data_IF_302200431408
#
_entry.id   IF_302200431408
#
_cell.length_a   1.000
_cell.length_b   1.000
_cell.length_c   1.000
_cell.angle_alpha   90.00
_cell.angle_beta   90.00
_cell.angle_gamma   90.00
#
_symmetry.space_group_name_H-M   'P 1'
#
loop_
_entity.id
_entity.type
_entity.pdbx_description
1 polymer ?
#
# COMPACT_ATOMS: atom_id res chain seq x y z
N UNK A 1 -54.42 -25.73 -48.93
CA UNK A 1 -54.29 -26.01 -47.67
C UNK A 1 -52.81 -26.22 -47.03
N UNK A 2 -52.21 -25.97 -47.45
CA UNK A 2 -50.53 -26.79 -47.35
C UNK A 2 -50.11 -26.81 -45.67
N UNK A 3 -50.09 -28.12 -45.07
CA UNK A 3 -49.47 -28.83 -43.84
C UNK A 3 -48.27 -28.36 -43.78
N UNK A 4 -48.01 -27.19 -43.70
CA UNK A 4 -46.60 -27.21 -42.85
C UNK A 4 -45.87 -28.08 -41.91
N UNK A 5 -45.38 -29.15 -42.03
CA UNK A 5 -45.08 -30.00 -41.07
C UNK A 5 -43.91 -29.07 -39.92
N UNK A 6 -43.94 -29.38 -38.87
CA UNK A 6 -42.97 -28.77 -37.52
C UNK A 6 -42.26 -29.42 -37.28
N UNK A 7 -41.38 -29.90 -38.00
CA UNK A 7 -39.85 -30.71 -37.47
C UNK A 7 -39.60 -30.81 -35.91
N UNK A 8 -40.72 -31.02 -35.29
CA UNK A 8 -39.59 -31.46 -33.63
C UNK A 8 -38.77 -31.89 -33.26
N UNK A 9 -37.03 -31.57 -33.88
CA UNK A 9 -35.88 -32.39 -33.86
C UNK A 9 -36.38 -32.39 -32.25
N UNK A 10 -36.40 -34.17 -31.65
CA UNK A 10 -35.36 -34.14 -30.49
C UNK A 10 -33.91 -34.17 -30.23
N UNK A 11 -33.44 -33.67 -29.09
CA UNK A 11 -32.44 -33.59 -28.78
C UNK A 11 -31.31 -34.89 -28.65
N UNK A 12 -30.46 -34.90 -29.05
CA UNK A 12 -29.86 -36.02 -29.96
C UNK A 12 -28.82 -36.24 -28.43
N UNK A 13 -28.63 -38.38 -28.34
CA UNK A 13 -27.33 -37.77 -26.78
C UNK A 13 -26.01 -37.48 -27.51
N UNK A 14 -25.70 -37.18 -28.32
CA UNK A 14 -24.48 -37.07 -29.08
C UNK A 14 -24.53 -35.15 -28.86
N UNK A 15 -25.82 -34.15 -28.96
CA UNK A 15 -25.78 -32.87 -28.23
C UNK A 15 -25.55 -32.52 -27.25
N UNK A 16 -25.86 -33.43 -25.99
CA UNK A 16 -26.03 -33.39 -24.99
C UNK A 16 -24.38 -33.44 -24.22
N UNK A 17 -24.12 -34.04 -24.72
CA UNK A 17 -22.28 -35.23 -24.77
C UNK A 17 -21.72 -33.56 -24.77
N UNK A 18 -21.77 -33.31 -26.23
CA UNK A 18 -20.76 -31.72 -26.35
C UNK A 18 -21.26 -30.89 -25.89
N UNK A 19 -22.69 -30.91 -25.35
CA UNK A 19 -22.96 -29.47 -24.47
C UNK A 19 -22.16 -29.46 -23.39
N UNK A 20 -22.43 -30.68 -22.87
CA UNK A 20 -21.80 -30.88 -21.73
C UNK A 20 -20.14 -30.46 -21.44
N UNK A 21 -19.34 -30.77 -22.35
CA UNK A 21 -18.08 -30.90 -22.87
C UNK A 21 -17.60 -29.46 -22.85
N UNK A 22 -18.27 -28.53 -23.71
CA UNK A 22 -18.51 -27.20 -23.75
C UNK A 22 -18.28 -26.42 -22.57
N UNK A 23 -19.59 -26.86 -21.69
CA UNK A 23 -20.08 -26.30 -20.31
C UNK A 23 -18.93 -26.26 -19.50
N UNK A 24 -18.19 -27.62 -19.49
CA UNK A 24 -17.29 -27.78 -18.42
C UNK A 24 -15.63 -27.17 -19.06
N UNK A 25 -15.08 -26.56 -20.05
CA UNK A 25 -14.37 -25.73 -20.48
C UNK A 25 -14.89 -24.43 -20.15
N UNK A 26 -16.02 -24.00 -20.27
CA UNK A 26 -16.31 -22.80 -19.76
C UNK A 26 -16.28 -22.58 -18.56
N UNK A 27 -17.19 -23.52 -17.27
CA UNK A 27 -16.57 -23.54 -15.96
C UNK A 27 -15.16 -23.44 -15.09
N UNK A 28 -14.34 -23.90 -16.30
CA UNK A 28 -12.80 -24.22 -15.72
C UNK A 28 -12.15 -23.09 -15.98
N UNK A 29 -12.43 -22.52 -17.19
CA UNK A 29 -11.98 -20.81 -17.76
C UNK A 29 -12.57 -20.11 -16.74
N UNK A 30 -13.87 -20.03 -16.52
CA UNK A 30 -14.30 -19.04 -15.32
C UNK A 30 -14.09 -18.53 -14.47
N UNK A 31 -13.79 -20.06 -13.73
CA UNK A 31 -12.75 -20.19 -12.07
C UNK A 31 -11.85 -20.29 -12.22
N UNK A 32 -11.01 -20.35 -13.36
CA UNK A 32 -9.06 -19.50 -13.12
C UNK A 32 -9.01 -18.70 -13.24
N UNK A 33 -9.98 -17.86 -14.31
CA UNK A 33 -9.76 -16.25 -13.94
C UNK A 33 -10.14 -15.70 -12.63
N UNK A 34 -11.37 -16.07 -12.07
CA UNK A 34 -11.38 -15.41 -10.82
C UNK A 34 -10.34 -16.21 -9.82
N UNK A 35 -9.88 -17.08 -9.25
CA UNK A 35 -9.16 -17.35 -8.45
C UNK A 35 -7.44 -16.30 -8.94
N UNK A 36 -7.53 -16.12 -10.04
CA UNK A 36 -6.58 -15.35 -10.56
C UNK A 36 -6.95 -13.29 -10.15
N UNK A 37 -7.70 -13.30 -10.53
CA UNK A 37 -8.96 -12.13 -10.56
C UNK A 37 -8.71 -11.34 -8.45
N UNK A 38 -8.80 -12.67 -8.11
CA UNK A 38 -8.74 -12.81 -6.65
C UNK A 38 -7.64 -12.53 -6.09
N UNK A 39 -6.20 -13.30 -6.49
CA UNK A 39 -5.18 -12.65 -6.28
C UNK A 39 -4.44 -11.96 -6.75
N UNK A 40 -4.78 -11.42 -7.53
CA UNK A 40 -4.49 -9.72 -7.67
C UNK A 40 -4.77 -8.51 -7.22
N UNK A 41 -6.18 -8.81 -6.87
CA UNK A 41 -7.14 -7.69 -6.14
C UNK A 41 -6.18 -7.62 -4.78
N UNK A 42 -5.79 -9.19 -4.12
CA UNK A 42 -5.73 -9.09 -2.91
C UNK A 42 -4.21 -8.31 -2.06
N UNK A 43 -3.25 -8.53 -3.86
CA UNK A 43 -2.18 -7.66 -3.69
C UNK A 43 -2.01 -6.05 -4.14
N UNK A 44 -3.54 -6.05 -4.59
CA UNK A 44 -3.60 -4.40 -5.16
C UNK A 44 -3.88 -3.64 -3.68
N UNK A 45 -4.46 -4.37 -2.81
CA UNK A 45 -4.99 -3.69 -1.57
C UNK A 45 -3.76 -3.70 -0.70
N UNK A 46 -2.75 -4.50 -0.59
CA UNK A 46 -1.52 -4.78 0.43
C UNK A 46 -0.79 -3.33 0.22
N UNK A 47 -0.76 -3.17 -1.01
CA UNK A 47 0.37 -2.01 -1.62
C UNK A 47 -0.10 -0.50 -1.58
N UNK A 48 -1.39 -0.43 -1.81
CA UNK A 48 -2.16 0.49 -1.64
C UNK A 48 -2.11 0.86 0.08
N UNK A 49 -2.35 -0.13 0.69
CA UNK A 49 -1.92 0.04 2.39
C UNK A 49 -1.07 0.28 2.74
N UNK A 50 0.18 0.29 1.70
CA UNK A 50 1.76 0.45 2.34
C UNK A 50 1.71 1.73 2.45
N UNK A 51 1.43 2.36 1.03
CA UNK A 51 1.29 3.56 0.58
C UNK A 51 0.98 4.69 1.49
N UNK A 52 -0.48 4.70 2.17
CA UNK A 52 -1.31 5.27 3.34
C UNK A 52 -0.71 5.15 4.54
N UNK A 53 -0.14 4.10 4.49
CA UNK A 53 0.68 3.82 5.72
C UNK A 53 2.26 5.16 6.32
N UNK A 54 2.43 5.11 4.51
CA UNK A 54 3.63 6.21 4.35
C UNK A 54 3.28 7.85 5.01
N UNK A 55 2.12 7.64 4.19
CA UNK A 55 1.73 9.41 4.63
C UNK A 55 1.32 9.36 5.82
N UNK A 56 0.42 8.21 7.07
CA UNK A 56 0.20 8.50 8.17
C UNK A 56 1.54 9.20 8.71
N UNK A 57 2.20 7.91 8.72
CA UNK A 57 3.79 7.85 9.56
C UNK A 57 4.67 9.01 9.20
N UNK A 58 4.07 9.78 7.95
CA UNK A 58 5.20 11.65 7.68
C UNK A 58 4.23 12.54 8.37
N UNK A 59 2.57 12.43 8.40
CA UNK A 59 2.18 13.20 9.27
C UNK A 59 2.00 13.31 10.47
N UNK A 60 2.50 12.32 11.24
CA UNK A 60 3.26 11.62 12.81
C UNK A 60 4.18 12.03 13.13
N UNK A 61 5.05 12.46 11.95
CA UNK A 61 6.74 12.60 11.66
C UNK A 61 6.83 14.49 11.81
N UNK A 62 5.41 14.57 11.65
CA UNK A 62 4.93 16.35 11.08
C UNK A 62 4.83 16.82 12.54
N UNK A 63 3.81 15.98 13.16
CA UNK A 63 2.62 16.28 14.01
C UNK A 63 3.44 16.46 15.63
N UNK A 64 4.15 14.99 15.70
CA UNK A 64 4.49 14.51 17.22
C UNK A 64 5.81 15.44 17.06
N UNK A 65 6.34 16.07 17.99
CA UNK A 65 7.95 16.31 18.20
C UNK A 65 9.13 15.57 18.44
N UNK A 66 8.68 14.55 17.74
CA UNK A 66 10.19 13.54 17.11
C UNK A 66 11.26 13.83 16.96
N UNK A 67 11.17 15.26 16.17
CA UNK A 67 12.10 15.25 15.98
C UNK A 67 12.78 15.97 16.85
N UNK A 68 12.29 16.42 18.03
CA UNK A 68 12.72 16.88 19.21
C UNK A 68 12.58 19.05 18.71
N UNK A 69 12.15 19.33 20.03
CA UNK A 69 12.86 20.83 20.17
C UNK A 69 13.98 20.93 19.56
N UNK A 70 14.67 20.17 19.25
CA UNK A 70 16.21 20.61 19.00
C UNK A 70 17.18 19.97 17.77
N UNK A 71 16.18 20.65 16.85
CA UNK A 71 16.64 20.87 15.34
C UNK A 71 17.69 20.11 14.94
N UNK A 72 18.83 20.60 15.99
CA UNK A 72 20.11 20.26 15.95
C UNK A 72 20.46 19.23 15.82
N UNK A 73 19.89 17.88 16.91
CA UNK A 73 20.40 16.65 16.80
C UNK A 73 19.76 15.74 16.23
N UNK A 74 20.34 13.97 16.06
CA UNK A 74 19.65 13.58 14.88
C UNK A 74 18.74 12.85 15.74
N UNK A 75 17.15 12.66 15.65
CA UNK A 75 16.24 12.31 15.60
C UNK A 75 16.20 10.36 16.00
N UNK A 76 16.33 9.72 17.35
CA UNK A 76 16.14 8.30 17.88
C UNK A 76 15.84 7.51 16.41
N UNK A 77 16.45 6.10 15.84
CA UNK A 77 15.86 5.51 14.80
C UNK A 77 14.65 4.50 15.84
N UNK A 78 13.16 4.37 15.10
CA UNK A 78 12.40 4.02 15.61
C UNK A 78 11.91 2.52 15.20
N UNK A 79 12.39 1.54 15.68
CA UNK A 79 12.42 -0.10 15.06
C UNK A 79 11.72 -0.48 16.05
N UNK A 80 11.35 -1.75 14.88
CA UNK A 80 9.75 -2.60 15.38
C UNK A 80 8.52 -2.16 15.95
N UNK A 81 7.59 -1.11 15.38
CA UNK A 81 6.91 -0.30 15.82
C UNK A 81 5.53 -1.04 15.11
N UNK A 82 4.69 -0.89 16.26
CA UNK A 82 3.54 -1.10 15.35
C UNK A 82 2.14 -0.09 14.84
N UNK A 83 1.50 -0.49 13.95
CA UNK A 83 1.33 0.35 13.18
C UNK A 83 -0.64 0.26 14.10
N UNK A 84 -0.53 1.19 14.52
CA UNK A 84 -2.51 1.37 15.22
C UNK A 84 -3.23 1.67 14.14
N UNK A 85 -4.60 0.74 14.38
CA UNK A 85 -5.28 0.56 13.10
C UNK A 85 -4.61 -0.62 11.89
N UNK A 86 -3.53 -0.99 12.14
CA UNK A 86 -3.39 -2.02 10.93
C UNK A 86 -2.66 -3.57 12.06
N UNK A 87 -3.47 -4.38 12.16
CA UNK A 87 -3.35 -5.48 13.08
C UNK A 87 -2.13 -6.34 12.26
N UNK A 88 -0.95 -6.74 12.75
CA UNK A 88 -0.07 -7.71 12.19
C UNK A 88 0.91 -6.82 10.91
N UNK A 89 0.79 -5.64 10.98
CA UNK A 89 1.84 -4.49 9.96
C UNK A 89 2.96 -3.83 11.56
N UNK A 90 4.12 -3.99 11.08
CA UNK A 90 5.54 -3.19 11.80
C UNK A 90 5.44 -2.27 10.53
N UNK A 91 6.50 -1.39 11.32
CA UNK A 91 7.20 -0.41 10.63
C UNK A 91 8.78 0.08 11.52
N UNK A 92 9.66 0.24 11.04
CA UNK A 92 11.11 0.76 10.90
C UNK A 92 11.31 1.91 10.55
N UNK A 93 11.74 3.35 11.06
CA UNK A 93 12.00 4.46 10.95
C UNK A 93 13.93 4.58 11.31
N UNK A 94 14.57 4.85 10.21
CA UNK A 94 15.94 5.06 10.55
C UNK A 94 16.05 6.71 9.71
N UNK A 95 17.06 7.20 10.39
CA UNK A 95 17.12 8.31 10.16
C UNK A 95 18.42 8.88 9.55
N UNK A 96 18.64 9.13 8.29
CA UNK A 96 19.72 8.56 7.53
C UNK A 96 19.96 10.36 7.14
N UNK A 97 21.53 10.14 6.87
CA UNK A 97 21.98 11.47 6.29
C UNK A 97 22.86 12.54 7.24
N UNK A 98 23.87 13.81 7.10
CA UNK A 98 24.58 14.12 7.94
C UNK A 98 23.52 15.53 8.87
N UNK A 99 23.86 15.52 10.13
CA UNK A 99 23.27 16.36 11.26
C UNK A 99 23.90 17.74 11.61
N UNK A 100 23.47 18.24 9.71
CA UNK A 100 24.01 19.99 9.63
C UNK A 100 22.88 20.49 9.67
N UNK A 101 23.11 22.45 9.74
CA UNK A 101 22.02 22.67 9.63
C UNK A 101 21.52 22.83 8.13
N UNK A 102 20.10 23.38 7.67
CA UNK A 102 20.43 23.18 5.78
C UNK A 102 20.08 22.20 5.13
N UNK A 103 20.67 21.07 5.61
CA UNK A 103 20.76 19.52 4.60
C UNK A 103 19.51 19.06 5.16
N UNK A 104 18.50 18.25 4.41
CA UNK A 104 17.23 17.45 4.90
C UNK A 104 17.99 16.16 4.97
N UNK A 105 16.95 15.80 6.13
CA UNK A 105 17.55 14.28 6.98
C UNK A 105 16.37 13.76 6.04
N UNK A 106 17.20 12.20 5.57
CA UNK A 106 16.58 11.49 5.04
C UNK A 106 15.62 10.32 5.68
N UNK A 107 14.64 10.35 5.39
CA UNK A 107 13.91 9.07 6.32
C UNK A 107 13.49 8.13 5.55
N UNK A 108 13.89 6.53 6.33
CA UNK A 108 13.71 5.28 5.51
C UNK A 108 12.82 4.86 6.35
N UNK A 109 11.44 4.51 6.11
CA UNK A 109 10.49 3.94 6.21
C UNK A 109 10.45 2.72 5.64
N UNK A 110 10.43 1.29 6.77
CA UNK A 110 10.46 -0.08 6.18
C UNK A 110 8.85 -0.38 6.99
N UNK A 111 7.93 -1.14 6.22
CA UNK A 111 7.08 -1.56 6.50
C UNK A 111 6.71 -3.09 6.17
N UNK A 112 6.53 -3.76 7.05
CA UNK A 112 7.01 -5.19 7.23
C UNK A 112 5.27 -6.02 7.69
N UNK A 113 4.93 -6.97 6.91
CA UNK A 113 3.83 -7.07 7.14
C UNK A 113 3.67 -9.02 6.78
N UNK A 114 3.07 -9.87 6.83
CA UNK A 114 2.73 -10.93 6.44
C UNK A 114 1.76 -11.29 5.24
N UNK A 115 2.51 -11.82 4.28
CA UNK A 115 1.98 -12.52 3.28
C UNK A 115 1.64 -13.86 2.82
N UNK A 116 1.18 -14.37 2.79
CA UNK A 116 1.21 -16.03 3.02
C UNK A 116 1.86 -17.13 4.02
N UNK A 117 2.02 -16.35 4.71
CA UNK A 117 2.83 -16.99 5.99
C UNK A 117 4.49 -16.33 5.89
N UNK A 118 4.91 -15.65 4.57
CA UNK A 118 5.89 -15.32 4.55
C UNK A 118 6.07 -13.88 5.09
N UNK A 119 7.20 -13.19 5.31
CA UNK A 119 7.32 -11.56 5.59
C UNK A 119 7.87 -11.08 4.74
N UNK A 120 6.68 -9.87 4.41
CA UNK A 120 7.76 -9.03 3.47
C UNK A 120 7.59 -7.69 3.67
N UNK A 121 8.14 -6.66 3.16
CA UNK A 121 8.54 -6.04 3.32
C UNK A 121 8.72 -4.78 1.93
N UNK A 122 7.74 -3.22 2.03
CA UNK A 122 8.08 -2.36 1.52
C UNK A 122 8.90 -1.04 2.39
N UNK A 123 9.91 -0.85 1.37
CA UNK A 123 11.35 0.54 1.86
C UNK A 123 10.90 2.30 1.25
N UNK A 124 10.12 2.94 1.67
CA UNK A 124 9.89 4.03 1.87
C UNK A 124 10.94 5.32 1.66
N UNK A 125 11.23 6.15 0.79
CA UNK A 125 12.34 7.25 1.47
C UNK A 125 12.09 8.59 0.88
N UNK A 126 11.79 9.61 2.37
CA UNK A 126 11.27 10.64 1.65
C UNK A 126 12.59 11.90 2.73
N UNK A 127 12.84 12.97 2.20
CA UNK A 127 13.10 14.07 2.97
C UNK A 127 12.36 14.47 4.01
N UNK A 128 13.38 14.59 5.16
CA UNK A 128 12.43 15.21 6.12
C UNK A 128 13.10 17.36 6.79
N UNK A 129 12.10 17.71 6.19
CA UNK A 129 12.74 18.81 6.33
C UNK A 129 13.33 19.40 7.64
N UNK A 130 14.33 20.05 7.91
CA UNK A 130 14.97 20.50 9.09
C UNK A 130 14.78 21.87 9.23
N UNK A 131 14.54 22.39 10.58
CA UNK A 131 14.49 23.86 10.82
C UNK A 131 13.35 24.30 11.15
N UNK A 132 13.11 26.01 11.85
CA UNK A 132 11.84 26.79 12.15
C UNK A 132 11.16 26.61 10.70
N UNK A 133 9.69 26.48 10.72
CA UNK A 133 9.19 27.06 9.85
C UNK A 133 9.29 28.01 9.28
N UNK A 134 9.38 28.26 7.97
CA UNK A 134 9.80 29.91 7.53
C UNK A 134 8.72 31.15 8.08
N UNK A 135 7.74 30.88 8.49
CA UNK A 135 7.13 31.81 9.73
C UNK A 135 7.54 32.08 10.49
N UNK A 136 8.11 31.07 11.73
CA UNK A 136 8.95 31.05 12.53
C UNK A 136 10.25 31.68 12.45
N UNK A 137 11.02 30.79 11.02
CA UNK A 137 12.39 31.82 10.83
C UNK A 137 12.25 33.59 10.57
N UNK A 138 11.13 33.92 10.03
CA UNK A 138 10.84 35.84 9.63
C UNK A 138 10.32 35.85 10.85
N UNK A 139 9.64 35.28 12.07
CA UNK A 139 9.22 36.01 13.53
C UNK A 139 10.23 36.19 13.82
N UNK A 140 11.40 35.05 14.18
CA UNK A 140 12.85 35.07 15.20
C UNK A 140 13.51 36.36 14.11
N UNK A 141 13.79 36.30 13.07
CA UNK A 141 14.26 37.36 12.41
C UNK A 141 13.94 39.17 12.78
N UNK A 142 12.45 39.13 12.87
CA UNK A 142 11.76 40.23 12.95
C UNK A 142 12.28 40.66 14.61
N UNK A 143 12.64 39.69 15.64
CA UNK A 143 12.91 40.06 16.75
C UNK A 143 14.42 40.12 17.63
N UNK A 144 14.88 39.39 16.56
CA UNK A 144 16.17 40.07 16.58
C UNK A 144 17.64 41.55 15.53
N UNK A 145 16.05 42.35 15.21
CA UNK A 145 16.59 43.27 14.54
C UNK A 145 15.77 44.40 15.68
N UNK A 146 15.44 44.45 16.64
CA UNK A 146 15.19 45.60 17.90
C UNK A 146 16.27 45.66 18.87
#
# INVERSE_FOLDING_TARGET
MDRRKTQQGGFTLIEILVALAILGLGVGTAVGGFVRGATTQAQGVLVRDASRIAEIVQERLRSEDLLGRDFDARPQDLLDQKLVGYPGLRYDLVFEGEVQLGFPLYVRLTVRWLSRGQEVSEIFRFPLPRGASLPARIRAAQESSR
#
